data_IF_375818442600
#
_entry.id   IF_375818442600
#
_cell.length_a   1.000
_cell.length_b   1.000
_cell.length_c   1.000
_cell.angle_alpha   90.00
_cell.angle_beta   90.00
_cell.angle_gamma   90.00
#
_symmetry.space_group_name_H-M   'P 1'
#
loop_
_entity.id
_entity.type
_entity.pdbx_description
1 polymer ?
#
# COMPACT_ATOMS: atom_id res chain seq x y z
N UNK A 1 -6.69 -4.01 29.34
CA UNK A 1 -7.21 -2.96 28.58
C UNK A 1 -6.10 -1.91 28.56
N UNK A 2 -4.97 -1.64 27.57
CA UNK A 2 -4.05 -0.49 27.48
C UNK A 2 -4.56 0.49 26.64
N UNK A 3 -5.16 2.02 27.27
CA UNK A 3 -5.61 3.13 26.52
C UNK A 3 -4.87 3.29 25.58
N UNK A 4 -4.73 3.81 24.56
CA UNK A 4 -4.33 4.19 23.65
C UNK A 4 -4.23 5.89 23.85
N UNK A 5 -3.38 6.52 24.93
CA UNK A 5 -3.59 7.91 24.53
C UNK A 5 -2.87 8.62 23.85
N UNK A 6 -3.96 8.81 22.70
CA UNK A 6 -3.52 10.18 21.83
C UNK A 6 -2.47 10.73 22.34
N UNK A 7 -1.09 11.10 22.39
CA UNK A 7 0.07 11.76 22.73
C UNK A 7 -0.40 12.99 22.12
N UNK A 8 -0.41 14.33 22.75
CA UNK A 8 -0.55 15.67 22.94
C UNK A 8 0.96 16.51 22.56
N UNK A 9 1.07 17.50 21.71
CA UNK A 9 2.51 17.91 20.92
C UNK A 9 3.36 18.21 22.03
N UNK A 10 4.01 18.93 21.26
CA UNK A 10 5.80 18.78 22.22
C UNK A 10 5.51 19.50 23.07
N UNK A 11 6.15 19.86 24.64
CA UNK A 11 5.77 20.15 25.58
C UNK A 11 7.31 21.06 25.56
N UNK A 12 6.90 22.69 26.06
CA UNK A 12 8.25 23.01 26.08
C UNK A 12 9.10 22.82 26.70
N UNK A 13 9.22 22.13 27.72
CA UNK A 13 10.48 21.29 28.82
C UNK A 13 11.21 19.96 28.02
N UNK A 14 10.42 19.11 27.43
CA UNK A 14 10.69 18.07 25.87
C UNK A 14 11.76 18.64 25.03
N UNK A 15 11.27 19.90 24.48
CA UNK A 15 11.70 20.65 23.61
C UNK A 15 13.31 21.15 23.90
N UNK A 16 13.14 22.18 25.19
CA UNK A 16 14.65 22.40 25.87
C UNK A 16 15.34 21.15 26.18
N UNK A 17 15.09 20.45 26.61
CA UNK A 17 16.15 19.16 26.85
C UNK A 17 16.02 17.96 26.17
N UNK A 18 15.90 18.13 24.82
CA UNK A 18 16.22 17.36 23.30
C UNK A 18 17.08 18.56 23.07
N UNK A 19 16.81 20.17 22.91
CA UNK A 19 17.76 20.87 22.32
C UNK A 19 19.26 20.97 23.00
N UNK A 20 18.84 20.97 24.07
CA UNK A 20 20.14 21.18 25.19
C UNK A 20 21.09 20.03 24.90
N UNK A 21 20.18 18.24 25.01
CA UNK A 21 21.56 17.40 24.70
C UNK A 21 21.95 17.15 23.52
N UNK A 22 21.49 17.79 22.43
CA UNK A 22 21.84 17.54 21.08
C UNK A 22 23.06 18.70 20.96
N UNK A 23 22.74 20.60 21.52
CA UNK A 23 23.93 21.11 22.18
C UNK A 23 25.04 20.71 22.36
N UNK A 24 24.58 20.05 23.73
CA UNK A 24 26.03 19.14 24.30
C UNK A 24 26.53 18.15 23.34
N UNK A 25 26.12 17.06 22.74
CA UNK A 25 26.36 16.29 21.90
C UNK A 25 27.49 16.66 21.09
N UNK A 26 26.89 17.86 20.18
CA UNK A 26 27.95 18.82 19.12
C UNK A 26 28.74 19.31 20.08
N UNK A 27 28.63 19.63 21.04
CA UNK A 27 30.38 19.94 22.20
C UNK A 27 31.24 19.28 21.65
N UNK A 28 30.43 17.75 22.14
CA UNK A 28 31.02 16.40 22.58
C UNK A 28 31.76 15.93 21.29
N UNK A 29 31.32 16.53 20.36
CA UNK A 29 31.73 15.75 18.65
C UNK A 29 30.59 14.47 18.36
N UNK A 30 30.09 14.21 19.59
CA UNK A 30 29.22 13.23 19.30
C UNK A 30 27.82 12.87 18.65
N UNK A 31 27.62 11.72 17.98
CA UNK A 31 26.93 11.42 16.77
C UNK A 31 25.36 11.86 17.60
N UNK A 32 24.41 12.87 16.83
CA UNK A 32 22.87 13.17 17.66
C UNK A 32 22.23 11.64 17.10
N UNK A 33 22.53 10.65 16.66
CA UNK A 33 21.99 9.54 16.59
C UNK A 33 22.16 9.10 18.15
N UNK A 34 22.55 8.98 18.48
CA UNK A 34 22.87 8.67 20.24
C UNK A 34 21.64 9.31 20.97
N UNK A 35 21.71 11.16 20.86
CA UNK A 35 20.51 12.24 21.24
C UNK A 35 19.42 11.43 21.05
N UNK A 36 18.98 10.89 19.83
CA UNK A 36 17.79 10.90 19.50
C UNK A 36 17.27 9.22 19.86
N UNK A 37 18.37 8.21 20.09
CA UNK A 37 17.94 6.85 21.00
C UNK A 37 17.99 7.22 22.21
N UNK A 38 18.36 8.32 23.32
CA UNK A 38 18.38 8.29 24.73
C UNK A 38 17.21 9.34 24.80
N UNK A 39 16.86 10.36 23.76
CA UNK A 39 15.64 10.83 23.96
C UNK A 39 14.34 9.66 23.81
N UNK A 40 14.57 8.91 23.01
CA UNK A 40 13.15 7.55 22.90
C UNK A 40 13.14 7.37 23.93
N UNK A 41 14.52 6.94 25.04
CA UNK A 41 13.99 6.08 25.90
C UNK A 41 13.49 6.76 27.16
N UNK A 42 13.78 8.26 27.42
CA UNK A 42 13.39 9.06 28.15
C UNK A 42 11.74 9.74 28.25
N UNK A 43 11.88 9.71 26.90
CA UNK A 43 10.15 10.44 26.63
C UNK A 43 9.16 9.04 26.15
N UNK A 44 9.81 8.09 25.52
CA UNK A 44 8.77 6.91 25.69
C UNK A 44 8.35 7.62 23.85
N UNK A 45 8.85 8.55 23.11
CA UNK A 45 8.86 8.93 21.86
C UNK A 45 9.43 7.84 20.43
N UNK A 46 8.52 7.97 19.62
CA UNK A 46 9.54 7.03 18.71
C UNK A 46 10.98 7.81 18.08
N UNK A 47 12.32 7.56 17.50
CA UNK A 47 13.00 7.43 17.67
C UNK A 47 13.05 8.71 16.10
N UNK A 48 12.43 8.09 15.25
CA UNK A 48 11.64 9.32 14.28
C UNK A 48 11.23 10.25 14.18
N UNK A 49 10.46 10.32 15.32
CA UNK A 49 9.19 11.42 15.67
C UNK A 49 10.34 12.42 16.02
N UNK A 50 10.92 12.20 17.38
CA UNK A 50 12.44 13.04 17.55
C UNK A 50 13.24 13.33 17.13
N UNK A 51 13.78 13.23 15.85
CA UNK A 51 14.62 13.32 14.64
C UNK A 51 13.74 14.58 13.64
N UNK A 52 12.64 13.99 13.46
CA UNK A 52 11.67 15.00 12.58
C UNK A 52 11.72 16.40 13.53
N UNK A 53 10.96 16.18 14.65
CA UNK A 53 10.97 17.35 15.82
C UNK A 53 12.37 18.12 15.50
N UNK A 54 13.36 17.34 16.12
CA UNK A 54 14.87 18.48 16.07
C UNK A 54 14.96 19.04 14.76
N UNK A 55 14.73 18.42 13.52
CA UNK A 55 15.37 19.10 12.00
C UNK A 55 13.82 20.02 12.07
N UNK A 56 12.84 19.84 12.74
CA UNK A 56 12.06 20.72 12.19
C UNK A 56 11.79 22.24 13.28
N UNK A 57 12.64 22.32 14.49
CA UNK A 57 12.65 23.46 14.96
C UNK A 57 13.83 23.68 14.85
N UNK A 58 15.09 23.23 14.12
CA UNK A 58 16.24 23.87 13.48
C UNK A 58 16.49 24.50 12.06
N UNK A 59 14.73 24.00 11.42
CA UNK A 59 15.14 25.16 10.55
C UNK A 59 14.55 26.44 10.47
N UNK A 60 14.56 26.77 11.57
CA UNK A 60 13.94 28.30 11.65
C UNK A 60 15.21 29.24 11.15
N UNK A 61 16.44 29.08 11.31
CA UNK A 61 17.71 29.96 11.10
C UNK A 61 18.50 29.98 9.96
N UNK A 62 18.10 28.73 9.23
CA UNK A 62 18.86 28.70 7.74
C UNK A 62 18.08 28.57 6.73
N UNK A 63 16.68 28.70 6.79
CA UNK A 63 16.46 28.79 5.64
C UNK A 63 16.18 29.49 4.32
N UNK A 64 16.96 30.92 4.08
CA UNK A 64 16.52 31.82 3.39
C UNK A 64 18.24 31.32 1.81
N UNK A 65 18.95 31.00 2.29
CA UNK A 65 20.11 30.67 1.40
C UNK A 65 20.08 29.77 0.43
N UNK A 66 19.45 28.52 0.47
CA UNK A 66 19.48 27.25 -0.33
C UNK A 66 18.34 26.62 -1.18
N UNK A 67 16.99 27.17 -0.71
CA UNK A 67 16.11 26.20 -1.31
C UNK A 67 15.66 27.42 -2.44
N UNK A 68 15.87 26.52 -3.72
CA UNK A 68 15.59 26.75 -4.53
C UNK A 68 13.90 25.84 -4.82
N UNK A 69 12.98 26.90 -5.29
CA UNK A 69 11.33 26.57 -5.31
C UNK A 69 11.29 25.49 -6.20
N UNK A 70 10.77 24.49 -6.59
CA UNK A 70 10.16 23.86 -7.85
C UNK A 70 9.17 25.24 -8.68
N UNK A 71 9.63 25.99 -9.84
CA UNK A 71 8.69 26.37 -10.48
C UNK A 71 7.22 25.28 -10.83
N UNK A 72 5.65 25.82 -11.20
CA UNK A 72 5.29 25.17 -11.37
C UNK A 72 5.37 24.34 -12.88
N UNK A 73 5.79 24.83 -13.82
CA UNK A 73 6.01 23.48 -14.70
C UNK A 73 7.49 22.66 -14.41
N UNK A 74 8.24 22.90 -13.83
CA UNK A 74 9.64 22.15 -12.83
C UNK A 74 8.22 20.88 -12.47
N UNK A 75 7.60 21.54 -11.79
CA UNK A 75 6.73 20.51 -10.52
C UNK A 75 5.81 19.58 -11.51
N UNK A 76 5.43 20.07 -13.08
CA UNK A 76 4.19 18.94 -14.17
C UNK A 76 5.32 18.47 -14.51
N UNK A 77 5.89 18.75 -14.92
CA UNK A 77 7.37 18.06 -15.77
C UNK A 77 7.67 16.82 -14.98
N UNK A 78 8.20 16.97 -13.30
CA UNK A 78 8.27 15.69 -12.94
C UNK A 78 6.98 15.18 -12.74
N UNK A 79 5.69 15.26 -12.51
CA UNK A 79 4.92 14.12 -12.16
C UNK A 79 4.31 13.69 -13.58
N UNK A 80 4.81 14.49 -14.55
CA UNK A 80 4.64 13.93 -15.93
C UNK A 80 5.70 12.81 -16.26
N UNK A 81 6.64 12.91 -15.90
CA UNK A 81 8.12 11.91 -15.98
C UNK A 81 7.69 10.83 -15.04
N UNK A 82 7.58 11.30 -13.65
CA UNK A 82 7.14 9.56 -12.81
C UNK A 82 5.99 8.80 -13.74
N UNK A 83 4.88 9.45 -13.85
CA UNK A 83 3.53 8.71 -14.30
C UNK A 83 3.98 8.03 -15.61
N UNK A 84 4.71 8.95 -16.38
CA UNK A 84 5.18 8.15 -17.89
C UNK A 84 5.93 6.87 -17.20
N UNK A 85 7.19 6.98 -16.43
CA UNK A 85 7.48 5.92 -15.53
C UNK A 85 6.71 4.74 -15.26
N UNK A 86 5.73 5.05 -14.70
CA UNK A 86 4.13 4.05 -13.97
C UNK A 86 3.73 3.12 -14.81
N UNK A 87 3.88 3.61 -15.77
CA UNK A 87 3.04 3.20 -16.94
C UNK A 87 3.84 2.02 -17.67
N UNK A 88 5.00 1.91 -17.50
CA UNK A 88 6.28 0.90 -17.96
C UNK A 88 6.27 0.20 -17.00
N UNK A 89 5.89 0.31 -15.78
CA UNK A 89 6.37 -0.40 -14.37
C UNK A 89 7.28 -0.07 -13.60
N UNK A 90 7.70 0.92 -13.57
CA UNK A 90 8.80 1.60 -12.93
C UNK A 90 8.73 1.79 -11.80
N UNK A 91 8.82 1.83 -10.12
CA UNK A 91 8.75 2.63 -9.18
C UNK A 91 9.12 3.72 -9.42
N UNK A 92 7.96 4.73 -8.63
CA UNK A 92 8.57 6.25 -8.52
C UNK A 92 9.99 6.00 -7.54
N UNK A 93 9.97 5.57 -7.06
CA UNK A 93 11.70 5.54 -6.23
C UNK A 93 13.01 4.90 -7.37
N UNK A 94 12.87 4.21 -8.09
CA UNK A 94 13.33 3.97 -9.36
C UNK A 94 13.74 5.54 -10.28
N UNK A 95 12.35 5.84 -10.80
CA UNK A 95 12.50 7.01 -11.51
C UNK A 95 13.33 8.05 -11.06
N UNK A 96 12.49 8.53 -10.31
CA UNK A 96 13.61 9.77 -9.31
C UNK A 96 14.64 9.38 -8.90
N UNK A 97 15.07 8.33 -8.85
CA UNK A 97 16.79 8.09 -8.38
C UNK A 97 17.59 7.96 -9.74
N UNK A 98 16.98 7.72 -10.82
CA UNK A 98 17.65 8.10 -12.17
C UNK A 98 17.72 9.14 -12.72
N UNK A 99 16.35 9.92 -12.01
CA UNK A 99 16.22 11.80 -12.59
C UNK A 99 16.98 12.77 -11.39
N UNK A 100 17.85 11.80 -10.64
CA UNK A 100 18.61 12.38 -9.65
C UNK A 100 19.87 12.29 -9.91
N UNK A 101 20.40 11.34 -11.20
CA UNK A 101 21.69 11.39 -11.50
C UNK A 101 22.36 10.86 -10.07
N UNK A 102 21.58 9.83 -9.45
CA UNK A 102 22.51 9.36 -7.94
C UNK A 102 22.39 10.34 -6.65
N UNK A 103 21.86 11.78 -6.65
CA UNK A 103 21.91 12.31 -6.23
C UNK A 103 20.64 12.42 -4.47
N UNK A 104 21.07 12.03 -3.72
CA UNK A 104 20.33 11.39 -2.53
C UNK A 104 19.78 12.63 -1.88
N UNK A 105 20.07 13.65 -2.04
CA UNK A 105 19.34 14.83 -1.71
C UNK A 105 18.17 15.37 -2.44
N UNK A 106 19.11 15.52 -4.16
CA UNK A 106 17.94 15.80 -5.39
C UNK A 106 16.81 14.91 -5.36
N UNK A 107 16.78 13.42 -5.55
CA UNK A 107 16.35 12.44 -5.28
C UNK A 107 15.27 12.18 -4.45
N UNK A 108 15.69 12.63 -2.84
CA UNK A 108 14.04 13.26 -1.91
C UNK A 108 13.98 14.30 -1.98
N UNK A 109 14.04 15.29 -2.75
CA UNK A 109 13.32 16.73 -3.47
C UNK A 109 12.39 16.27 -4.60
N UNK A 110 12.46 15.37 -5.03
CA UNK A 110 12.01 15.05 -6.29
C UNK A 110 10.63 14.07 -5.30
N UNK A 111 11.12 13.11 -4.65
CA UNK A 111 10.16 12.21 -4.31
C UNK A 111 9.27 13.52 -3.54
N UNK A 112 9.61 14.45 -2.41
CA UNK A 112 8.75 15.16 -1.87
C UNK A 112 8.19 16.47 -2.66
N UNK A 113 8.24 16.58 -3.83
CA UNK A 113 7.51 17.64 -4.61
C UNK A 113 6.65 16.37 -5.44
N UNK A 114 6.95 15.10 -5.51
CA UNK A 114 5.57 14.52 -6.16
C UNK A 114 4.65 14.23 -5.26
N UNK A 115 5.12 13.74 -4.08
CA UNK A 115 4.03 13.64 -2.76
C UNK A 115 2.88 14.96 -2.53
N UNK A 116 4.28 16.15 -2.42
CA UNK A 116 3.35 16.84 -2.11
C UNK A 116 1.81 17.80 -3.47
N UNK A 117 2.26 17.63 -4.89
CA UNK A 117 1.53 17.28 -5.79
C UNK A 117 0.27 16.95 -6.01
N UNK A 118 0.31 15.33 -5.27
CA UNK A 118 -0.23 14.45 -5.51
C UNK A 118 -1.31 14.96 -4.17
N UNK A 119 -1.14 15.73 -2.96
CA UNK A 119 -1.84 16.32 -1.76
C UNK A 119 -2.64 17.86 -2.59
N UNK A 120 -1.70 18.40 -3.24
CA UNK A 120 -2.10 20.13 -2.61
C UNK A 120 -2.42 20.32 -4.26
N UNK A 121 -2.08 19.82 -5.41
CA UNK A 121 -2.57 19.97 -6.66
C UNK A 121 -3.24 18.79 -7.40
N UNK A 122 -4.13 18.45 -7.36
CA UNK A 122 -5.06 17.10 -7.73
C UNK A 122 -5.37 17.60 -9.02
N UNK A 123 -6.01 18.76 -9.31
CA UNK A 123 -6.22 19.20 -10.79
C UNK A 123 -5.36 18.80 -11.72
N UNK A 124 -3.52 19.74 -11.33
CA UNK A 124 -3.22 19.10 -12.36
C UNK A 124 -1.97 17.20 -12.40
N UNK A 125 -2.65 17.18 -11.52
CA UNK A 125 -1.91 15.18 -11.62
C UNK A 125 -3.46 14.62 -13.05
N UNK A 126 -4.50 15.14 -12.76
CA UNK A 126 -5.25 14.35 -13.47
C UNK A 126 -5.36 14.94 -15.59
N UNK A 127 -5.15 16.40 -15.17
CA UNK A 127 -4.89 16.69 -16.58
C UNK A 127 -3.46 16.15 -17.00
N UNK A 128 -2.16 15.66 -16.07
CA UNK A 128 -1.29 15.05 -17.15
C UNK A 128 -1.83 13.68 -16.97
N UNK A 129 -2.42 12.65 -16.31
CA UNK A 129 -2.79 11.34 -16.54
C UNK A 129 -4.02 11.62 -18.00
N UNK A 130 -5.11 12.54 -17.75
CA UNK A 130 -5.57 12.88 -19.28
C UNK A 130 -4.72 13.06 -20.49
N UNK A 131 -3.84 13.85 -20.53
CA UNK A 131 -2.62 13.89 -21.49
C UNK A 131 -1.73 12.59 -21.73
N UNK A 132 -1.80 11.59 -21.00
CA UNK A 132 -0.93 10.60 -21.10
C UNK A 132 -1.71 9.76 -21.67
N UNK A 133 -3.17 9.21 -20.94
CA UNK A 133 -4.17 8.58 -22.36
C UNK A 133 -4.49 8.96 -23.26
N UNK A 134 -4.38 10.44 -23.71
CA UNK A 134 -4.44 10.86 -24.87
C UNK A 134 -3.03 10.29 -25.84
N UNK A 135 -1.93 9.77 -25.47
CA UNK A 135 -0.82 9.61 -25.76
C UNK A 135 -0.95 8.14 -25.70
N UNK A 136 -2.16 7.25 -25.18
CA UNK A 136 -2.14 5.30 -25.40
C UNK A 136 -1.22 5.28 -24.16
N UNK A 137 -0.93 5.65 -23.35
CA UNK A 137 -0.11 5.64 -21.98
C UNK A 137 -1.16 5.58 -20.55
N UNK A 138 -1.50 4.66 -20.13
CA UNK A 138 -2.17 4.34 -18.78
C UNK A 138 -1.63 3.57 -18.17
N UNK A 139 -1.18 4.75 -17.28
CA UNK A 139 -0.45 4.97 -16.28
C UNK A 139 -1.33 4.62 -15.12
N UNK A 140 -0.72 3.57 -13.86
CA UNK A 140 -2.08 3.80 -12.76
C UNK A 140 -2.23 4.67 -11.95
N UNK A 141 -3.68 4.91 -11.20
CA UNK A 141 -3.88 6.04 -10.59
C UNK A 141 -2.69 6.59 -9.26
N UNK A 142 -2.57 7.52 -8.84
CA UNK A 142 -2.09 7.54 -7.74
C UNK A 142 -2.69 8.20 -6.59
N UNK A 143 -3.62 7.80 -7.45
CA UNK A 143 -4.76 8.18 -5.87
C UNK A 143 -5.62 7.02 -5.25
N UNK A 144 -4.93 5.94 -5.89
CA UNK A 144 -5.48 4.51 -5.12
C UNK A 144 -4.39 4.36 -4.72
N UNK A 145 -4.64 3.93 -2.83
CA UNK A 145 -3.74 2.65 -2.47
C UNK A 145 -4.50 1.16 -3.15
N UNK A 146 -3.42 1.43 -3.31
CA UNK A 146 -3.09 0.01 -4.03
C UNK A 146 -4.36 -0.97 -3.70
N UNK A 147 -5.73 -1.37 -4.69
CA UNK A 147 -6.66 -1.83 -4.15
C UNK A 147 -5.65 -3.19 -3.34
N UNK A 148 -6.80 -4.12 -2.32
CA UNK A 148 -6.05 -5.00 -1.38
C UNK A 148 -6.13 -6.10 -2.17
N UNK A 149 -7.06 -6.48 -3.90
CA UNK A 149 -6.44 -7.12 -4.74
C UNK A 149 -5.08 -6.83 -5.43
N UNK A 150 -4.91 -6.11 -5.99
CA UNK A 150 -3.77 -5.38 -6.38
C UNK A 150 -2.26 -5.56 -6.25
N UNK A 151 -2.30 -5.22 -4.27
CA UNK A 151 -1.35 -5.70 -3.62
C UNK A 151 -1.39 -7.29 -3.08
N UNK A 152 -2.60 -7.95 -3.19
CA UNK A 152 -2.73 -9.54 -3.41
C UNK A 152 -1.98 -9.85 -4.51
N UNK A 153 -2.35 -9.73 -6.02
CA UNK A 153 -1.70 -10.20 -6.91
C UNK A 153 -0.41 -10.19 -7.06
N UNK A 154 0.24 -8.85 -6.76
CA UNK A 154 1.40 -8.47 -6.70
C UNK A 154 2.23 -9.55 -5.89
N UNK A 155 1.76 -9.85 -4.05
CA UNK A 155 2.01 -10.89 -3.67
C UNK A 155 2.22 -12.41 -4.19
N UNK A 156 1.43 -12.38 -4.81
CA UNK A 156 1.06 -14.05 -5.65
C UNK A 156 2.04 -13.86 -6.82
N UNK A 157 2.89 -13.01 -7.54
CA UNK A 157 3.70 -12.48 -8.35
C UNK A 157 5.35 -12.83 -8.08
N UNK A 158 5.46 -12.57 -6.74
CA UNK A 158 6.27 -12.52 -5.63
C UNK A 158 6.68 -13.69 -5.04
N UNK A 159 5.71 -14.67 -5.14
CA UNK A 159 5.82 -15.52 -4.36
C UNK A 159 6.16 -16.78 -5.22
N UNK A 160 7.39 -17.23 -4.71
CA UNK A 160 8.23 -18.68 -5.34
C UNK A 160 7.26 -19.79 -5.60
N UNK A 161 7.66 -21.08 -5.61
CA UNK A 161 6.86 -22.30 -5.63
C UNK A 161 6.15 -22.81 -4.21
N UNK A 162 5.26 -23.45 -4.45
CA UNK A 162 4.93 -24.36 -3.25
C UNK A 162 3.77 -23.97 -2.34
N UNK A 163 3.95 -24.18 -1.26
CA UNK A 163 2.44 -23.86 -0.16
C UNK A 163 2.40 -22.89 0.11
N UNK A 164 3.16 -21.96 0.13
CA UNK A 164 3.07 -20.85 0.62
C UNK A 164 2.69 -19.38 -1.07
N UNK A 165 2.81 -19.96 -2.20
CA UNK A 165 1.93 -19.53 -3.11
C UNK A 165 0.86 -19.90 -3.36
N UNK A 166 0.29 -21.06 -3.14
CA UNK A 166 -1.50 -21.73 -2.59
C UNK A 166 -2.10 -20.95 -1.55
N UNK A 167 -1.21 -20.43 -0.31
CA UNK A 167 -1.96 -19.95 0.72
C UNK A 167 -2.23 -18.22 0.21
N UNK A 168 -1.15 -17.68 -0.81
CA UNK A 168 -0.68 -16.14 -1.16
C UNK A 168 -1.96 -16.00 -2.43
N UNK A 169 -2.16 -17.58 -2.81
CA UNK A 169 -3.19 -17.25 -4.17
C UNK A 169 -5.03 -17.15 -3.69
N UNK A 170 -5.09 -18.01 -2.38
CA UNK A 170 -5.83 -18.37 -1.61
C UNK A 170 -6.52 -16.79 -1.04
N UNK A 171 -5.46 -16.01 -0.30
CA UNK A 171 -5.96 -14.89 0.06
C UNK A 171 -5.71 -14.14 -0.70
N UNK A 172 -5.57 -14.03 -2.39
CA UNK A 172 -5.62 -12.73 -2.91
C UNK A 172 -7.74 -13.44 -3.54
N UNK A 173 -8.26 -14.65 -3.83
CA UNK A 173 -9.01 -15.10 -3.92
C UNK A 173 -10.05 -14.42 -3.06
N UNK A 174 -10.05 -14.58 -1.93
CA UNK A 174 -10.77 -13.79 -0.58
C UNK A 174 -10.60 -12.16 -0.99
N UNK A 175 -9.95 -11.56 -1.43
CA UNK A 175 -9.91 -9.90 -1.84
C UNK A 175 -10.64 -9.83 -2.47
N UNK A 176 -10.71 -10.30 -3.90
CA UNK A 176 -11.77 -10.03 -4.91
C UNK A 176 -12.97 -10.63 -4.63
N UNK A 177 -13.70 -11.62 -3.29
CA UNK A 177 -14.80 -12.03 -3.54
C UNK A 177 -15.50 -10.94 -2.78
N UNK A 178 -14.44 -10.23 -1.47
CA UNK A 178 -14.59 -8.99 -1.04
C UNK A 178 -15.00 -7.85 -1.47
N UNK A 179 -14.03 -7.42 -2.07
CA UNK A 179 -14.48 -6.33 -3.35
C UNK A 179 -15.73 -5.98 -4.13
N UNK A 180 -15.95 -7.75 -4.75
CA UNK A 180 -17.29 -8.33 -5.50
C UNK A 180 -18.60 -7.94 -4.43
N UNK A 181 -18.75 -8.52 -3.23
CA UNK A 181 -19.35 -8.76 -2.67
C UNK A 181 -20.44 -7.35 -2.43
N UNK A 182 -18.81 -6.21 -2.24
CA UNK A 182 -19.25 -5.27 -1.89
C UNK A 182 -19.92 -4.38 -3.43
N UNK A 183 -19.76 -4.53 -3.63
CA UNK A 183 -20.59 -3.72 -5.06
C UNK A 183 -22.05 -4.48 -5.68
N UNK A 184 -22.26 -5.74 -5.70
CA UNK A 184 -23.30 -6.10 -5.70
C UNK A 184 -24.01 -7.25 -4.78
N UNK A 185 -25.56 -6.93 -4.76
CA UNK A 185 -26.33 -8.19 -3.66
C UNK A 185 -25.93 -9.71 -4.26
N UNK A 186 -26.26 -9.56 -5.15
CA UNK A 186 -26.03 -11.23 -5.74
C UNK A 186 -24.48 -11.69 -5.63
N UNK A 187 -23.60 -10.70 -5.84
CA UNK A 187 -22.38 -11.35 -5.83
C UNK A 187 -21.74 -11.35 -4.31
N UNK A 188 -22.55 -11.00 -3.17
CA UNK A 188 -22.41 -11.02 -1.67
C UNK A 188 -22.76 -12.43 -1.33
N UNK A 189 -23.85 -13.75 -2.21
CA UNK A 189 -24.26 -14.51 -1.65
C UNK A 189 -23.21 -15.51 -2.25
N UNK A 190 -22.73 -15.26 -3.12
CA UNK A 190 -21.73 -16.11 -3.94
C UNK A 190 -20.73 -15.85 -3.68
N UNK A 191 -20.23 -14.72 -2.73
CA UNK A 191 -19.39 -15.07 -1.61
C UNK A 191 -18.66 -15.63 -0.20
N UNK A 192 -20.38 -15.43 0.23
CA UNK A 192 -20.58 -15.91 1.56
C UNK A 192 -20.60 -17.71 1.21
N UNK A 193 -20.82 -18.03 -0.36
CA UNK A 193 -20.76 -19.45 -0.28
C UNK A 193 -19.29 -19.82 -0.71
N UNK A 194 -18.41 -19.39 -1.82
CA UNK A 194 -17.35 -19.23 -1.42
C UNK A 194 -16.50 -19.75 -0.44
N UNK A 195 -16.58 -18.65 0.17
CA UNK A 195 -15.81 -18.14 1.54
C UNK A 195 -15.44 -19.91 2.49
N UNK A 196 -16.26 -20.58 2.77
CA UNK A 196 -16.08 -22.27 3.47
C UNK A 196 -15.04 -22.78 2.58
N UNK A 197 -15.32 -22.85 1.08
CA UNK A 197 -14.72 -23.58 0.35
C UNK A 197 -12.99 -23.00 0.48
N UNK A 198 -12.65 -21.82 0.42
CA UNK A 198 -11.32 -21.56 0.49
C UNK A 198 -10.46 -21.40 2.14
N UNK A 199 -11.68 -21.61 3.19
CA UNK A 199 -11.15 -21.57 4.41
C UNK A 199 -10.97 -23.39 4.41
N UNK A 200 -11.40 -23.87 3.22
CA UNK A 200 -11.39 -25.87 3.97
C UNK A 200 -9.75 -25.97 3.03
N UNK A 201 -9.27 -25.33 2.00
CA UNK A 201 -7.77 -25.33 1.13
C UNK A 201 -7.09 -24.88 2.33
N UNK A 202 -7.39 -23.71 2.70
CA UNK A 202 -6.31 -22.64 3.87
C UNK A 202 -5.80 -23.73 4.83
N UNK A 203 -7.55 -24.54 5.65
CA UNK A 203 -7.08 -25.56 6.93
C UNK A 203 -6.12 -26.45 6.22
N UNK A 204 -6.22 -27.17 5.34
CA UNK A 204 -5.67 -28.18 4.70
C UNK A 204 -4.32 -27.78 4.19
N UNK A 205 -3.98 -26.79 3.99
CA UNK A 205 -2.77 -26.03 3.66
C UNK A 205 -1.79 -26.03 4.96
N UNK A 206 -2.26 -25.61 6.02
CA UNK A 206 -1.35 -25.38 7.23
C UNK A 206 -1.26 -26.59 8.03
N UNK A 207 -1.28 -27.57 7.41
CA UNK A 207 -1.56 -29.31 8.49
C UNK A 207 -0.39 -29.64 7.79
N UNK A 208 0.65 -30.03 9.14
CA UNK A 208 2.34 -30.69 8.61
C UNK A 208 1.53 -31.75 7.71
N UNK A 209 3.03 -32.21 6.87
CA UNK A 209 2.89 -32.94 5.51
C UNK A 209 2.23 -34.27 6.06
N UNK A 210 2.54 -35.13 7.02
CA UNK A 210 2.08 -36.42 7.11
C UNK A 210 0.74 -36.32 7.73
N UNK A 211 0.01 -35.66 8.39
CA UNK A 211 -0.96 -35.25 8.80
C UNK A 211 -2.10 -34.70 7.15
N UNK A 212 -1.58 -34.41 6.56
CA UNK A 212 -2.00 -34.06 5.00
C UNK A 212 -2.00 -35.12 4.15
N UNK A 213 -0.90 -35.99 4.32
CA UNK A 213 -1.53 -37.27 3.57
C UNK A 213 -2.23 -38.22 4.06
N UNK A 214 -2.40 -38.74 5.54
CA UNK A 214 -3.53 -38.90 6.46
C UNK A 214 -5.04 -38.74 5.81
N UNK A 215 -5.16 -37.11 5.84
CA UNK A 215 -6.14 -36.97 5.44
C UNK A 215 -6.82 -36.27 4.58
N UNK A 216 -6.11 -37.03 3.31
CA UNK A 216 -6.47 -36.64 2.26
C UNK A 216 -7.51 -36.68 1.43
N UNK A 217 -7.93 -38.17 1.81
CA UNK A 217 -9.54 -38.45 1.62
C UNK A 217 -10.78 -37.62 2.38
N UNK A 218 -10.33 -37.34 3.50
CA UNK A 218 -11.24 -36.50 4.03
C UNK A 218 -11.17 -34.95 3.49
N UNK A 219 -10.57 -34.41 3.57
CA UNK A 219 -10.24 -33.56 2.77
C UNK A 219 -10.97 -33.45 1.58
N UNK A 220 -10.82 -34.14 0.66
CA UNK A 220 -11.28 -33.98 -0.93
C UNK A 220 -12.69 -34.37 -0.86
N UNK A 221 -13.35 -35.33 -0.09
CA UNK A 221 -14.30 -35.27 0.12
C UNK A 221 -15.56 -33.62 0.22
N UNK A 222 -14.83 -33.34 1.39
CA UNK A 222 -15.26 -31.88 2.05
C UNK A 222 -14.92 -30.74 1.14
N UNK A 223 -14.30 -30.88 0.19
CA UNK A 223 -13.58 -30.07 -1.02
C UNK A 223 -14.64 -30.10 -1.94
N UNK A 224 -15.73 -31.41 -2.20
CA UNK A 224 -15.99 -31.69 -3.10
C UNK A 224 -17.50 -31.03 -3.07
N UNK A 225 -17.78 -31.49 -1.98
CA UNK A 225 -19.36 -30.72 -1.06
C UNK A 225 -19.10 -29.33 -1.34
N UNK A 226 -18.21 -28.80 -0.82
CA UNK A 226 -18.36 -26.92 -0.81
C UNK A 226 -18.20 -26.62 -2.00
N UNK A 227 -17.15 -27.37 -3.22
CA UNK A 227 -17.58 -27.02 -4.84
C UNK A 227 -18.77 -27.43 -5.39
N UNK A 228 -19.71 -28.48 -4.81
CA UNK A 228 -20.99 -28.76 -5.10
C UNK A 228 -22.24 -27.62 -5.15
N UNK A 229 -22.18 -27.21 -3.30
CA UNK A 229 -22.37 -25.97 -2.82
C UNK A 229 -22.53 -24.65 -3.56
N UNK A 230 -21.42 -24.10 -4.08
CA UNK A 230 -21.05 -23.19 -4.88
C UNK A 230 -21.44 -23.16 -6.47
N UNK A 231 -21.20 -24.32 -7.12
CA UNK A 231 -21.73 -24.61 -7.91
C UNK A 231 -23.38 -24.38 -8.57
N UNK A 232 -24.48 -24.78 -7.25
CA UNK A 232 -25.43 -24.53 -6.76
C UNK A 232 -25.68 -22.89 -6.52
N UNK A 233 -25.09 -22.15 -6.19
CA UNK A 233 -25.22 -20.48 -6.04
C UNK A 233 -24.78 -20.17 -7.04
N UNK A 234 -23.88 -20.51 -7.87
CA UNK A 234 -23.79 -19.89 -9.28
C UNK A 234 -24.37 -20.08 -10.23
N UNK A 235 -25.84 -21.28 -10.10
CA UNK A 235 -26.36 -21.66 -11.40
C UNK A 235 -27.60 -20.65 -10.71
N UNK A 236 -27.97 -20.78 -9.28
CA UNK A 236 -29.57 -19.77 -8.73
C UNK A 236 -28.81 -18.01 -8.86
N UNK A 237 -27.46 -17.89 -9.47
CA UNK A 237 -27.10 -16.34 -9.54
C UNK A 237 -27.39 -15.98 -11.24
N UNK A 238 -27.19 -17.15 -11.99
CA UNK A 238 -27.78 -16.39 -13.52
C UNK A 238 -28.87 -16.02 -13.43
N UNK A 239 -28.78 -14.57 -14.37
CA UNK A 239 -29.77 -14.13 -14.73
C UNK A 239 -31.10 -15.06 -15.49
N UNK A 240 -32.34 -14.91 -15.62
CA UNK A 240 -33.07 -15.44 -16.00
C UNK A 240 -33.35 -15.22 -17.80
N UNK A 241 -32.05 -15.59 -18.46
CA UNK A 241 -32.26 -15.39 -20.19
C UNK A 241 -31.94 -17.04 -20.44
N UNK A 242 -33.12 -17.22 -21.03
CA UNK A 242 -34.05 -17.19 -21.75
C UNK A 242 -35.78 -17.47 -21.71
N UNK A 243 -36.63 -16.81 -21.76
CA UNK A 243 -38.40 -17.28 -21.96
C UNK A 243 -39.02 -16.04 -22.44
N UNK A 244 -37.94 -15.48 -24.27
CA UNK A 244 -38.76 -14.44 -24.74
C UNK A 244 -38.65 -15.20 -25.91
N UNK A 245 -38.12 -16.14 -26.51
CA UNK A 245 -38.15 -16.73 -28.20
C UNK A 245 -39.25 -17.37 -28.04
N UNK A 246 -40.34 -17.46 -27.42
CA UNK A 246 -41.79 -18.06 -27.57
C UNK A 246 -42.75 -17.22 -27.81
N UNK A 247 -42.85 -16.26 -28.23
CA UNK A 247 -43.89 -15.20 -28.12
C UNK A 247 -43.61 -14.19 -29.51
N UNK A 248 -43.60 -14.71 -30.68
CA UNK A 248 -43.43 -13.77 -31.82
C UNK A 248 -44.15 -14.37 -33.13
N UNK A 249 -45.34 -13.95 -34.00
CA UNK A 249 -46.26 -14.39 -34.52
C UNK A 249 -45.74 -14.26 -36.05
#
# INVERSE_FOLDING_TARGET
>A
MQARMGRAGWSEAETAALMERARQAREQGRPLREVFEATAQSTGRRPNSIRNFYYAQNRDGERRARFTPFDAGEAEQLTEQILTARASGESVRACVTRLSGGDQRLMLRYQNKYRAMLRSRPDVVERVLERLRAQGLTPPSPYTTARPVDAALERVRRAGTGEKRVCDMLATLEALLDERAQAEHNARQLSETARPLLECVRGYMALPGEARDAGWGEFMCELVKRAAALEKALAAAAPAQDAESCAGS
#
